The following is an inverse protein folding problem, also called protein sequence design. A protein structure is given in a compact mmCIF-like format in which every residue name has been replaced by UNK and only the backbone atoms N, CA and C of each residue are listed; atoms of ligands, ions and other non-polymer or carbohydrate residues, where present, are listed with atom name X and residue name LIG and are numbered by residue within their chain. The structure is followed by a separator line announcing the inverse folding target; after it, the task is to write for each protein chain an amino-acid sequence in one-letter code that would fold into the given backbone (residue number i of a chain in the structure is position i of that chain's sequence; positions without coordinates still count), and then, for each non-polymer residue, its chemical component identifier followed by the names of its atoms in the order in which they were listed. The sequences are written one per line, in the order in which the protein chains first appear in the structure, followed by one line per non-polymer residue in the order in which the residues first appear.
data_IF_701862939445
#
_entry.id   IF_701862939445
#
_cell.length_a   1.000
_cell.length_b   1.000
_cell.length_c   1.000
_cell.angle_alpha   90.00
_cell.angle_beta   90.00
_cell.angle_gamma   90.00
#
_symmetry.space_group_name_H-M   'P 1'
#
loop_
_entity.id
_entity.type
_entity.pdbx_description
1 polymer ?
#
# COMPACT_ATOMS: atom_id res chain seq x y z
N UNK A 1 2.33 6.80 -17.54
CA UNK A 1 1.84 6.60 -16.39
C UNK A 1 0.89 5.57 -15.59
N UNK A 2 0.90 4.82 -15.63
CA UNK A 2 -0.47 3.86 -15.29
C UNK A 2 -0.49 3.22 -14.15
N UNK A 3 -1.47 4.31 -13.15
CA UNK A 3 -1.24 3.43 -12.02
C UNK A 3 -2.49 3.13 -11.21
N UNK A 4 -2.30 1.64 -10.55
CA UNK A 4 -3.32 1.29 -10.06
C UNK A 4 -3.20 1.18 -8.20
N UNK A 5 -4.61 1.87 -7.66
CA UNK A 5 -4.70 2.08 -6.22
C UNK A 5 -5.44 1.44 -5.49
N UNK A 6 -5.13 0.42 -4.43
CA UNK A 6 -6.05 -0.19 -3.63
C UNK A 6 -6.97 0.83 -2.53
N UNK A 7 -8.23 0.80 -2.91
CA UNK A 7 -8.94 1.14 -1.78
C UNK A 7 -9.98 1.99 -2.52
N UNK A 8 -10.84 2.77 -1.90
CA UNK A 8 -12.09 3.43 -2.39
C UNK A 8 -11.89 5.27 -2.02
N UNK A 9 -11.30 5.49 -3.12
CA UNK A 9 -11.17 6.91 -3.21
C UNK A 9 -12.48 7.81 -2.64
N UNK A 10 -13.80 7.24 -2.55
CA UNK A 10 -15.05 7.99 -1.75
C UNK A 10 -14.88 8.76 -0.48
N UNK A 11 -13.61 7.73 0.24
CA UNK A 11 -13.55 7.71 1.68
C UNK A 11 -12.15 8.33 2.18
N UNK A 12 -11.87 8.83 3.10
CA UNK A 12 -11.02 9.73 3.76
C UNK A 12 -9.97 8.59 4.17
N UNK A 13 -9.28 8.15 3.12
CA UNK A 13 -8.41 7.42 3.18
C UNK A 13 -6.94 7.67 2.06
N UNK A 14 -5.86 7.05 2.05
CA UNK A 14 -4.55 7.00 1.43
C UNK A 14 -5.34 7.00 0.15
N UNK A 15 -6.41 6.08 -0.24
CA UNK A 15 -7.02 6.34 -1.75
C UNK A 15 -7.81 7.94 -2.38
N UNK A 16 -8.00 8.19 -1.37
CA UNK A 16 -8.59 9.57 -1.88
C UNK A 16 -7.94 10.92 -1.93
N UNK A 17 -6.67 10.31 -1.20
CA UNK A 17 -4.87 11.44 -1.67
C UNK A 17 -4.83 11.27 -2.58
N UNK A 18 -4.55 9.88 -2.99
CA UNK A 18 -4.12 9.46 -4.39
C UNK A 18 -4.69 9.89 -5.49
N UNK A 19 -6.09 10.10 -5.54
CA UNK A 19 -6.86 10.22 -6.38
C UNK A 19 -6.97 11.95 -6.25
N UNK A 20 -6.60 12.87 -5.61
CA UNK A 20 -6.45 14.40 -5.71
C UNK A 20 -5.22 14.41 -6.35
N UNK A 21 -4.04 13.67 -5.97
CA UNK A 21 -2.16 13.96 -6.65
C UNK A 21 -2.51 12.98 -8.25
N UNK A 22 -3.31 12.35 -8.49
CA UNK A 22 -2.84 11.55 -9.30
C UNK A 22 -4.64 11.20 -9.95
N UNK A 23 -5.01 12.21 -10.74
CA UNK A 23 -6.57 11.86 -11.36
C UNK A 23 -6.97 11.22 -12.50
N UNK A 24 -5.57 10.27 -13.15
CA UNK A 24 -5.77 9.13 -13.50
C UNK A 24 -5.72 8.04 -13.62
N UNK A 25 -5.34 8.10 -12.04
CA UNK A 25 -5.29 6.57 -11.46
C UNK A 25 -6.60 6.45 -11.49
N UNK A 26 -6.35 4.65 -11.50
CA UNK A 26 -7.54 3.69 -11.17
C UNK A 26 -7.75 3.06 -9.54
N UNK A 27 -8.47 2.46 -9.25
CA UNK A 27 -8.86 2.01 -7.85
C UNK A 27 -9.31 0.48 -8.15
N UNK A 28 -9.17 0.03 -7.42
CA UNK A 28 -8.88 -1.36 -7.02
C UNK A 28 -10.24 -1.27 -5.27
N UNK A 29 -11.33 -1.64 -5.45
CA UNK A 29 -12.15 -1.60 -4.28
C UNK A 29 -13.37 -2.01 -4.42
N UNK A 30 -14.04 -2.31 -3.70
CA UNK A 30 -15.34 -3.12 -3.89
C UNK A 30 -16.51 -2.44 -4.57
N UNK A 31 -16.41 -1.11 -4.40
CA UNK A 31 -17.39 -0.21 -5.23
C UNK A 31 -17.02 0.03 -6.97
N UNK A 32 -15.85 -0.87 -7.56
CA UNK A 32 -15.36 -1.11 -8.75
C UNK A 32 -15.45 -2.43 -9.35
N UNK A 33 -15.74 -3.04 -8.30
CA UNK A 33 -16.65 -4.65 -8.55
C UNK A 33 -15.00 -5.66 -7.63
N UNK A 34 -13.99 -4.92 -6.99
CA UNK A 34 -12.92 -5.81 -5.99
C UNK A 34 -12.96 -5.67 -5.08
N UNK A 35 -13.71 -6.43 -4.24
CA UNK A 35 -13.89 -7.79 -3.12
C UNK A 35 -12.61 -8.16 -2.35
N UNK A 36 -11.08 -7.46 -2.45
CA UNK A 36 -10.03 -7.80 -1.33
C UNK A 36 -10.44 -8.31 -0.03
N UNK A 37 -11.48 -8.44 0.39
CA UNK A 37 -11.64 -8.97 1.49
C UNK A 37 -11.42 -10.45 1.74
N UNK A 38 -12.06 -10.86 0.83
CA UNK A 38 -11.73 -12.50 0.26
C UNK A 38 -10.72 -12.64 -0.81
N UNK A 39 -9.64 -13.28 -0.74
CA UNK A 39 -8.90 -13.14 -1.31
C UNK A 39 -9.11 -14.65 -1.93
N UNK A 40 -9.98 -14.91 -2.76
CA UNK A 40 -10.70 -16.01 -3.18
C UNK A 40 -9.87 -15.96 -4.98
N UNK A 41 -9.94 -17.67 -5.68
CA UNK A 41 -9.31 -17.80 -6.88
C UNK A 41 -9.55 -16.94 -7.84
N UNK A 42 -10.68 -16.50 -7.87
CA UNK A 42 -12.21 -15.71 -8.91
C UNK A 42 -11.17 -13.79 -8.47
N UNK A 43 -11.32 -13.79 -7.68
CA UNK A 43 -10.56 -12.34 -7.03
C UNK A 43 -9.29 -12.05 -7.52
N UNK A 44 -7.98 -13.51 -7.34
CA UNK A 44 -7.05 -13.15 -7.85
C UNK A 44 -6.95 -12.89 -9.62
N UNK A 45 -7.79 -13.54 -10.04
CA UNK A 45 -7.43 -14.03 -11.16
C UNK A 45 -7.70 -12.78 -12.20
N UNK A 46 -8.73 -12.12 -11.63
CA UNK A 46 -9.61 -10.71 -12.06
C UNK A 46 -8.53 -9.73 -11.98
N UNK A 47 -7.54 -9.78 -10.82
CA UNK A 47 -6.47 -8.61 -9.99
C UNK A 47 -5.54 -9.12 -11.42
N UNK A 48 -4.91 -10.27 -11.63
CA UNK A 48 -3.99 -10.84 -12.05
C UNK A 48 -4.28 -10.08 -13.93
N UNK A 49 -5.44 -10.01 -14.39
CA UNK A 49 -5.37 -9.00 -15.68
C UNK A 49 -5.29 -8.08 -15.59
N UNK A 50 -6.00 -7.74 -14.45
CA UNK A 50 -6.13 -5.88 -14.86
C UNK A 50 -4.55 -5.14 -14.62
N UNK A 51 -4.01 -6.10 -13.53
CA UNK A 51 -2.48 -5.98 -13.33
C UNK A 51 -1.47 -5.38 -14.19
N UNK A 52 -1.69 -6.54 -15.02
CA UNK A 52 -0.80 -6.24 -16.08
C UNK A 52 -0.46 -4.68 -17.25
N UNK A 53 -2.21 -3.91 -17.08
CA UNK A 53 -2.29 -2.61 -17.31
C UNK A 53 -1.27 -1.71 -16.93
N UNK A 54 -0.88 -1.74 -15.93
CA UNK A 54 -0.04 -1.06 -14.84
C UNK A 54 1.39 -0.88 -14.48
N UNK A 55 1.84 -0.06 -14.49
CA UNK A 55 3.59 -0.13 -14.40
C UNK A 55 3.74 0.73 -13.26
N UNK A 56 2.55 1.16 -12.46
CA UNK A 56 2.78 2.09 -10.94
C UNK A 56 1.54 1.13 -9.96
N UNK A 57 2.14 0.47 -9.02
CA UNK A 57 0.72 -0.01 -8.37
C UNK A 57 0.90 0.21 -6.84
N UNK A 58 -0.04 1.05 -6.04
CA UNK A 58 -0.39 1.52 -4.65
C UNK A 58 -1.17 0.40 -3.76
N UNK A 59 -0.76 -0.49 -2.68
CA UNK A 59 -1.13 -1.16 -2.61
C UNK A 59 -1.59 -0.59 -0.77
N UNK A 60 -2.34 0.07 -1.08
CA UNK A 60 -3.10 0.97 0.28
C UNK A 60 -3.55 0.36 1.57
N UNK A 61 -4.68 -0.24 0.97
CA UNK A 61 -5.79 -1.06 1.35
C UNK A 61 -5.39 -2.12 2.54
N UNK A 62 -5.57 -1.96 3.66
CA UNK A 62 -5.44 -3.06 4.81
C UNK A 62 -6.47 -3.97 4.25
N UNK A 63 -5.72 -5.50 4.37
CA UNK A 63 -6.84 -6.59 4.18
C UNK A 63 -6.63 -7.60 5.07
N UNK A 64 -7.08 -8.46 5.81
CA UNK A 64 -7.03 -9.23 6.43
C UNK A 64 -6.17 -10.37 5.57
N UNK A 65 -5.67 -11.42 6.37
CA UNK A 65 -4.90 -12.43 5.90
C UNK A 65 -4.03 -12.74 5.18
N UNK A 66 -2.79 -11.71 5.79
CA UNK A 66 -2.21 -10.99 4.75
C UNK A 66 -1.76 -10.84 3.40
N UNK A 67 -3.71 -10.20 2.67
CA UNK A 67 -4.34 -9.52 1.65
C UNK A 67 -3.16 -8.49 0.88
N UNK A 68 -2.37 -7.37 1.63
CA UNK A 68 -1.43 -6.95 1.33
C UNK A 68 -0.33 -7.66 1.02
N UNK A 69 0.07 -8.57 1.45
CA UNK A 69 1.15 -9.42 1.16
C UNK A 69 0.96 -10.20 -0.22
N UNK A 70 -0.11 -10.90 -0.35
CA UNK A 70 -0.61 -11.45 -1.56
C UNK A 70 -0.57 -10.61 -3.07
N UNK A 71 -0.96 -9.84 -2.60
CA UNK A 71 -1.15 -8.63 -3.87
C UNK A 71 0.37 -7.66 -4.26
N UNK A 72 1.30 -7.46 -3.46
CA UNK A 72 2.50 -7.55 -3.48
C UNK A 72 3.36 -8.46 -4.30
N UNK A 73 3.24 -9.92 -3.86
CA UNK A 73 3.95 -11.31 -4.28
C UNK A 73 3.12 -11.29 -5.89
N UNK A 74 1.70 -11.37 -5.79
CA UNK A 74 1.14 -11.43 -7.69
C UNK A 74 1.24 -10.69 -8.46
N UNK A 75 1.75 -9.22 -7.62
CA UNK A 75 1.55 -8.32 -8.69
C UNK A 75 3.56 -8.19 -9.11
N UNK A 76 4.41 -8.79 -8.73
CA UNK A 76 5.59 -8.77 -8.53
C UNK A 76 5.93 -10.47 -9.55
N UNK A 77 5.12 -10.94 -8.95
CA UNK A 77 5.11 -12.43 -10.23
C UNK A 77 4.80 -12.22 -11.53
N UNK A 78 3.56 -11.30 -11.35
CA UNK A 78 2.80 -10.77 -13.45
C UNK A 78 3.56 -10.21 -13.58
N UNK A 79 4.45 -9.45 -13.17
CA UNK A 79 5.64 -8.15 -13.58
C UNK A 79 6.70 -8.61 -14.30
N UNK A 80 7.19 -9.69 -13.72
CA UNK A 80 8.48 -10.40 -13.95
C UNK A 80 8.14 -11.35 -14.98
N UNK A 81 6.51 -12.13 -15.26
CA UNK A 81 6.54 -13.02 -16.11
C UNK A 81 6.19 -11.92 -17.78
N UNK A 82 6.08 -11.11 -17.76
CA UNK A 82 5.26 -10.02 -18.70
C UNK A 82 6.94 -9.04 -19.15
N UNK A 83 7.60 -9.17 -18.36
CA UNK A 83 8.88 -8.45 -18.67
C UNK A 83 8.77 -6.53 -18.28
N UNK A 84 7.07 -6.44 -17.28
CA UNK A 84 6.83 -5.12 -17.09
C UNK A 84 7.80 -4.12 -16.06
N UNK A 85 8.33 -3.04 -16.35
CA UNK A 85 9.17 -2.63 -15.52
C UNK A 85 8.25 -1.52 -14.69
N UNK A 86 8.53 -1.70 -13.40
CA UNK A 86 7.02 -1.14 -12.61
C UNK A 86 8.13 -1.11 -11.13
N UNK A 87 7.10 -0.26 -10.89
CA UNK A 87 6.77 0.69 -9.17
C UNK A 87 5.62 -0.10 -7.90
N UNK A 88 5.99 -0.90 -7.57
CA UNK A 88 5.39 -1.25 -6.12
C UNK A 88 5.45 -0.62 -5.13
N UNK A 89 4.67 0.46 -4.41
CA UNK A 89 4.50 1.23 -3.24
C UNK A 89 3.45 0.72 -2.20
N UNK A 90 4.04 0.40 -1.55
CA UNK A 90 2.91 -0.56 -0.16
C UNK A 90 3.41 0.62 0.88
N UNK A 91 1.97 0.22 1.41
CA UNK A 91 1.75 1.33 2.65
C UNK A 91 1.67 0.53 3.62
N UNK A 92 2.49 0.86 4.87
CA UNK A 92 2.99 0.19 6.04
C UNK A 92 2.61 1.13 6.81
N UNK A 93 2.58 1.04 7.99
CA UNK A 93 2.27 1.34 9.47
C UNK A 93 3.23 1.24 10.25
N UNK A 94 3.05 2.33 11.48
CA UNK A 94 3.61 2.58 13.04
C UNK A 94 3.76 1.13 14.02
N UNK A 95 2.62 0.72 13.34
CA UNK A 95 2.52 -0.57 14.10
C UNK A 95 3.32 -1.34 13.77
N UNK A 96 4.37 -1.38 12.91
CA UNK A 96 4.93 -2.39 12.59
C UNK A 96 6.23 -2.37 13.21
N UNK A 97 6.46 -1.70 14.27
CA UNK A 97 7.21 -1.43 15.23
C UNK A 97 6.88 -1.76 16.73
N UNK A 98 5.65 -2.11 16.98
CA UNK A 98 5.14 -2.37 18.32
C UNK A 98 5.67 -3.67 18.35
N UNK A 99 5.77 -3.59 19.59
CA UNK A 99 6.54 -5.56 20.16
C UNK A 99 5.35 -6.01 20.45
N UNK A 100 5.57 -7.23 20.37
CA UNK A 100 4.34 -8.42 20.09
C UNK A 100 3.66 -8.38 21.88
N UNK A 101 4.25 -7.68 22.82
CA UNK A 101 3.52 -7.50 24.32
C UNK A 101 3.13 -6.32 23.70
N UNK A 102 3.45 -5.57 23.32
CA UNK A 102 2.14 -4.62 23.28
C UNK A 102 0.57 -4.80 22.27
N UNK A 103 1.25 -5.78 21.79
CA UNK A 103 -0.61 -6.19 21.06
C UNK A 103 -0.68 -7.69 21.25
N UNK A 104 -2.01 -7.51 22.21
CA UNK A 104 -2.86 -8.98 22.48
C UNK A 104 -2.87 -9.57 21.35
N UNK A 105 -2.02 -11.04 21.00
CA UNK A 105 -2.39 -11.65 19.96
C UNK A 105 -3.39 -12.12 19.44
N UNK A 106 -4.22 -11.87 20.15
CA UNK A 106 -5.89 -12.43 19.82
C UNK A 106 -6.83 -10.52 19.21
N UNK A 107 -6.19 -9.84 19.66
CA UNK A 107 -7.13 -8.40 18.83
C UNK A 107 -6.50 -8.34 17.51
N UNK A 108 -7.42 -7.83 16.85
CA UNK A 108 -7.21 -7.24 15.09
C UNK A 108 -5.76 -6.39 15.51
N UNK A 109 -5.24 -6.14 16.04
CA UNK A 109 -3.95 -5.37 15.95
C UNK A 109 -3.22 -5.88 16.04
N UNK A 110 -3.18 -6.91 16.98
CA UNK A 110 -1.73 -8.09 16.36
C UNK A 110 -1.76 -8.69 15.67
N UNK A 111 -2.72 -9.30 14.88
CA UNK A 111 -2.49 -9.49 13.56
C UNK A 111 -2.04 -8.58 12.49
N UNK A 112 -2.61 -7.25 12.67
CA UNK A 112 -2.29 -6.37 11.71
C UNK A 112 -0.63 -5.46 11.97
N UNK A 113 0.05 -5.89 13.10
CA UNK A 113 1.26 -5.89 13.36
C UNK A 113 2.19 -6.16 12.42
N UNK A 114 2.05 -7.94 12.94
CA UNK A 114 2.73 -9.27 11.86
C UNK A 114 2.29 -8.92 10.69
N UNK A 115 1.62 -8.51 9.59
CA UNK A 115 0.94 -8.59 8.37
C UNK A 115 1.56 -7.24 7.80
N UNK A 116 2.14 -6.02 8.48
CA UNK A 116 2.69 -5.10 8.26
C UNK A 116 4.21 -4.92 8.40
N UNK A 117 4.60 -6.34 9.47
CA UNK A 117 6.34 -6.26 9.28
C UNK A 117 6.46 -7.11 8.29
N UNK A 118 5.58 -8.14 7.75
CA UNK A 118 6.20 -8.73 6.92
C UNK A 118 5.97 -8.52 5.57
N UNK A 119 4.88 -7.78 4.82
CA UNK A 119 4.92 -7.10 4.05
C UNK A 119 5.57 -5.54 3.67
N UNK A 120 6.99 -5.32 4.78
CA UNK A 120 7.92 -4.28 4.85
C UNK A 120 8.72 -5.65 4.27
N UNK A 121 9.07 -6.33 5.33
CA UNK A 121 10.12 -7.22 4.70
C UNK A 121 10.53 -7.77 3.29
N UNK A 122 9.24 -8.62 3.27
CA UNK A 122 9.29 -8.68 1.85
C UNK A 122 9.52 -7.47 0.82
N UNK A 123 8.76 -6.24 0.89
CA UNK A 123 8.97 -5.39 0.25
C UNK A 123 10.68 -5.10 -0.37
N UNK A 124 10.94 -4.71 1.12
CA UNK A 124 12.60 -4.92 0.75
C UNK A 124 13.75 -5.84 0.06
N UNK A 125 13.23 -6.96 0.67
CA UNK A 125 13.81 -8.57 -0.66
C UNK A 125 13.91 -8.34 -1.73
N UNK A 126 12.65 -7.60 -2.20
CA UNK A 126 12.01 -7.59 -3.82
C UNK A 126 12.66 -6.17 -4.46
N UNK A 127 13.08 -5.41 -3.38
CA UNK A 127 13.55 -4.13 -4.23
C UNK A 127 14.64 -4.47 -5.05
N UNK A 128 14.67 -3.73 -6.44
CA UNK A 128 15.33 -3.72 -7.80
C UNK A 128 15.48 -5.12 -8.26
N UNK A 129 14.73 -6.23 -8.01
CA UNK A 129 15.09 -7.62 -8.91
C UNK A 129 14.20 -7.33 -9.71
N UNK A 130 15.15 -7.76 -10.70
CA UNK A 130 14.31 -8.21 -12.26
C UNK A 130 13.70 -6.67 -12.75
N UNK A 131 14.37 -5.24 -12.29
CA UNK A 131 13.96 -4.15 -12.89
C UNK A 131 12.52 -3.86 -12.77
N UNK A 132 12.03 -4.28 -11.01
CA UNK A 132 10.95 -3.68 -10.24
C UNK A 132 11.36 -3.09 -8.92
N UNK A 133 11.09 -1.91 -8.93
CA UNK A 133 10.90 -1.15 -8.07
C UNK A 133 10.02 -1.56 -6.80
N UNK A 134 10.45 -1.78 -5.50
CA UNK A 134 9.53 -1.95 -4.50
C UNK A 134 10.09 -0.99 -3.41
N UNK A 135 9.07 0.06 -2.51
CA UNK A 135 8.81 0.89 -1.74
C UNK A 135 8.34 0.62 -1.04
N UNK A 136 8.53 1.08 0.38
CA UNK A 136 7.76 1.07 1.56
C UNK A 136 7.68 1.51 2.08
N UNK A 137 6.61 2.38 2.50
CA UNK A 137 6.44 3.52 3.34
C UNK A 137 5.80 3.36 4.47
N UNK A 138 6.26 4.02 5.38
CA UNK A 138 5.50 3.48 7.35
C UNK A 138 5.04 4.70 7.53
N UNK A 139 3.66 4.66 7.50
CA UNK A 139 2.93 5.76 7.82
C UNK A 139 2.35 5.94 9.58
N UNK A 140 2.21 7.05 10.11
CA UNK A 140 2.00 7.23 11.56
C UNK A 140 -0.14 7.04 11.44
N UNK A 141 -0.16 7.74 12.53
CA UNK A 141 -1.81 8.14 11.96
C UNK A 141 -1.80 8.53 11.27
N UNK A 142 -2.98 8.72 10.48
CA UNK A 142 -3.43 9.37 9.55
C UNK A 142 -4.77 10.13 9.84
N UNK A 143 -4.58 11.63 9.66
CA UNK A 143 -5.72 12.17 9.55
C UNK A 143 -7.19 12.33 8.44
N UNK A 144 -8.05 11.21 9.27
CA UNK A 144 -9.40 10.35 8.30
C UNK A 144 -10.42 11.38 8.61
N UNK A 145 -10.14 12.81 9.33
CA UNK A 145 -11.51 13.87 9.82
C UNK A 145 -11.76 13.22 10.83
N UNK A 146 -11.48 12.19 11.69
CA UNK A 146 -12.41 11.63 12.89
C UNK A 146 -12.09 12.66 14.66
N UNK A 147 -12.75 12.40 14.78
CA UNK A 147 -12.24 13.62 16.10
C UNK A 147 -11.58 12.93 16.98
N UNK A 148 -10.35 13.52 17.28
CA UNK A 148 -9.33 13.15 18.00
C UNK A 148 -7.95 12.54 16.98
N UNK A 149 -8.10 12.93 16.03
CA UNK A 149 -7.54 13.04 14.79
C UNK A 149 -6.32 14.18 14.12
N UNK A 150 -6.90 14.81 14.58
CA UNK A 150 -6.45 16.69 13.99
C UNK A 150 -5.35 16.67 14.06
N UNK A 151 -4.60 16.14 14.55
CA UNK A 151 -2.94 16.21 14.57
C UNK A 151 -1.95 15.10 14.27
N UNK A 152 -3.04 14.19 13.33
CA UNK A 152 -2.16 12.86 13.12
C UNK A 152 -2.21 13.78 11.58
N UNK A 153 -1.30 12.59 10.82
CA UNK A 153 -0.24 13.23 9.83
C UNK A 153 -1.76 13.37 8.67
N UNK A 154 -1.64 14.03 7.65
CA UNK A 154 -2.25 14.89 7.10
C UNK A 154 -2.33 13.98 5.56
N UNK A 155 -3.48 13.42 5.39
CA UNK A 155 -3.80 12.43 3.74
C UNK A 155 -2.79 13.15 2.66
N UNK A 156 -2.59 14.95 2.64
CA UNK A 156 -1.80 15.27 1.58
C UNK A 156 -0.37 15.08 1.80
N UNK A 157 -0.02 14.68 2.73
CA UNK A 157 2.06 14.55 2.91
C UNK A 157 1.86 13.07 2.37
N UNK A 158 1.17 11.99 2.80
CA UNK A 158 1.10 10.61 2.64
C UNK A 158 1.32 10.94 0.29
N UNK A 159 0.31 11.57 0.10
CA UNK A 159 0.34 12.05 -1.25
C UNK A 159 1.48 12.75 -2.26
N UNK A 160 2.13 13.62 -1.47
CA UNK A 160 3.52 14.29 -1.72
C UNK A 160 4.17 13.52 -1.74
N UNK A 161 4.57 12.22 -0.91
CA UNK A 161 5.57 11.30 -0.52
C UNK A 161 5.29 10.48 -1.56
N UNK A 162 4.59 9.74 -1.89
CA UNK A 162 3.70 8.75 -2.82
C UNK A 162 4.26 9.44 -3.88
N UNK A 163 4.09 10.81 -4.25
CA UNK A 163 4.58 11.41 -5.79
C UNK A 163 6.26 11.51 -5.65
N UNK A 164 6.82 11.60 -4.64
CA UNK A 164 8.28 12.09 -4.81
C UNK A 164 9.03 10.46 -4.69
N UNK A 165 8.50 9.13 -4.47
CA UNK A 165 9.11 8.50 -4.78
C UNK A 165 8.79 7.70 -6.28
N UNK A 166 7.70 7.90 -6.52
CA UNK A 166 7.54 7.73 -7.94
C UNK A 166 8.42 8.74 -9.13
N UNK A 167 8.77 9.81 -8.32
CA UNK A 167 9.30 10.93 -9.79
C UNK A 167 10.71 10.52 -9.38
N UNK A 168 11.24 10.08 -8.15
CA UNK A 168 12.81 9.82 -7.79
C UNK A 168 13.31 8.80 -8.94
N UNK A 169 14.49 8.99 -9.13
CA UNK A 169 15.35 8.72 -10.25
C UNK A 169 15.93 7.27 -9.60
N UNK A 170 16.24 7.12 -8.82
CA UNK A 170 16.88 5.95 -7.99
C UNK A 170 15.72 4.94 -6.77
N UNK A 171 15.80 4.00 -6.56
CA UNK A 171 15.12 3.46 -5.64
C UNK A 171 14.86 3.80 -4.00
N UNK A 172 13.81 3.76 -3.44
CA UNK A 172 13.75 4.42 -2.07
C UNK A 172 12.86 3.17 -1.65
N UNK A 173 13.78 2.21 -1.03
CA UNK A 173 13.17 0.70 -0.46
C UNK A 173 12.10 1.65 0.49
N UNK A 174 12.30 2.26 1.77
CA UNK A 174 12.06 2.78 2.56
C UNK A 174 12.20 3.95 3.11
N UNK A 175 10.88 4.55 3.72
CA UNK A 175 10.38 5.75 3.47
C UNK A 175 9.57 5.33 5.23
N UNK A 176 9.91 6.37 6.42
CA UNK A 176 9.01 6.11 7.20
C UNK A 176 8.51 8.18 7.72
N UNK A 177 7.21 8.20 8.03
CA UNK A 177 6.55 9.58 7.79
C UNK A 177 5.70 9.49 9.40
N UNK A 178 6.03 10.36 10.24
CA UNK A 178 5.11 10.72 11.00
C UNK A 178 4.53 12.71 10.93
N UNK A 179 3.72 12.38 12.17
CA UNK A 179 2.68 13.59 12.49
C UNK A 179 3.96 14.25 12.90
N UNK A 180 4.26 16.02 12.62
CA UNK A 180 4.74 16.71 14.11
C UNK A 180 4.63 16.75 15.45
N UNK A 181 5.23 15.61 16.41
CA UNK A 181 5.02 16.22 17.62
C UNK A 181 5.05 17.17 18.56
N UNK A 182 3.93 18.06 18.41
CA UNK A 182 4.14 19.13 19.53
C UNK A 182 5.51 18.68 20.76
#
# INVERSE_FOLDING_TARGET
MNILCTGNPAHTTVASAVKIKFPSADFASRATGFDLRFWDPGSEDFFRDQIKNYNIFINSSFICNYGQLCLLETTWDIWVKNNIKGHIINIGSTAEWMGVDDVRIDSIYGGYSIQKRALRDRSLQLNNKKGIKTSHIIAGGLNDGKPGHEKWLALDSIAKIIDYVIQHPDSIPLIEIHSASD
#
